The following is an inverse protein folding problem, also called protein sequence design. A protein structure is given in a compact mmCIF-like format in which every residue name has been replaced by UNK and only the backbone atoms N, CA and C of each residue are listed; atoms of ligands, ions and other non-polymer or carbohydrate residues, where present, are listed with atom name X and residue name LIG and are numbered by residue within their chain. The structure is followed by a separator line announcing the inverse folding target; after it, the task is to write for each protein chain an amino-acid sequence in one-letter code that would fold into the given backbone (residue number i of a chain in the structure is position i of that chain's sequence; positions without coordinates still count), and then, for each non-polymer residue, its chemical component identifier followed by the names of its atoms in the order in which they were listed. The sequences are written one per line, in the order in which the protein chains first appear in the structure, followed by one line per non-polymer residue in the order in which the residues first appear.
data_IF_844899579251
#
_entry.id   IF_844899579251
#
_cell.length_a   1.000
_cell.length_b   1.000
_cell.length_c   1.000
_cell.angle_alpha   90.00
_cell.angle_beta   90.00
_cell.angle_gamma   90.00
#
_symmetry.space_group_name_H-M   'P 1'
#
loop_
_entity.id
_entity.type
_entity.pdbx_description
1 polymer ?
#
# COMPACT_ATOMS: atom_id res chain seq x y z
N UNK A 1 13.59 -3.96 -11.93
CA UNK A 1 14.54 -4.62 -13.35
C UNK A 1 13.87 -5.78 -13.59
N UNK A 2 14.17 -5.74 -15.37
CA UNK A 2 13.19 -6.25 -15.90
C UNK A 2 13.62 -7.95 -15.90
N UNK A 3 14.34 -8.15 -15.30
CA UNK A 3 15.38 -9.94 -15.22
C UNK A 3 14.55 -10.01 -13.81
N UNK A 4 14.13 -9.58 -12.53
CA UNK A 4 13.38 -9.87 -11.28
C UNK A 4 12.06 -11.05 -11.27
N UNK A 5 12.39 -12.14 -11.00
CA UNK A 5 11.35 -12.79 -10.11
C UNK A 5 9.76 -11.54 -9.74
N UNK A 6 9.13 -11.61 -10.41
CA UNK A 6 8.25 -10.80 -9.67
C UNK A 6 7.00 -11.21 -9.00
N UNK A 7 6.94 -12.51 -8.63
CA UNK A 7 6.02 -13.24 -7.48
C UNK A 7 7.14 -13.21 -6.14
N UNK A 8 8.28 -12.85 -6.12
CA UNK A 8 9.13 -12.68 -5.17
C UNK A 8 8.82 -11.14 -4.71
N UNK A 9 9.33 -10.73 -6.19
CA UNK A 9 9.54 -8.68 -5.64
C UNK A 9 7.68 -8.45 -5.65
N UNK A 10 6.68 -8.17 -5.83
CA UNK A 10 5.62 -8.54 -5.27
C UNK A 10 5.85 -8.63 -3.47
N UNK A 11 6.02 -10.06 -3.44
CA UNK A 11 5.95 -10.10 -1.76
C UNK A 11 6.83 -9.45 -1.19
N UNK A 12 8.09 -8.82 -1.30
CA UNK A 12 9.03 -8.31 -0.61
C UNK A 12 8.82 -6.71 -0.71
N UNK A 13 8.19 -6.05 -1.91
CA UNK A 13 7.49 -4.95 -2.05
C UNK A 13 6.46 -4.61 -1.14
N UNK A 14 5.46 -6.18 -0.57
CA UNK A 14 4.39 -6.18 0.66
C UNK A 14 4.58 -5.80 1.56
N UNK A 15 5.63 -6.71 2.00
CA UNK A 15 6.53 -6.84 3.18
C UNK A 15 7.05 -5.47 3.84
N UNK A 16 7.68 -4.87 2.51
CA UNK A 16 8.29 -3.50 2.87
C UNK A 16 7.68 -2.25 3.03
N UNK A 17 6.80 -2.26 2.56
CA UNK A 17 4.98 -0.87 3.00
C UNK A 17 4.48 -1.47 4.02
N UNK A 18 3.82 -2.49 4.28
CA UNK A 18 2.86 -3.23 5.07
C UNK A 18 3.43 -3.95 6.46
N UNK A 19 4.27 -3.98 6.63
CA UNK A 19 5.13 -4.56 7.77
C UNK A 19 4.44 -3.01 8.71
N UNK A 20 4.19 -3.59 9.69
CA UNK A 20 3.79 -2.33 11.12
C UNK A 20 2.93 -1.85 10.55
N UNK A 21 1.89 -2.18 9.55
CA UNK A 21 1.10 -1.35 8.69
C UNK A 21 1.34 -0.08 7.93
N UNK A 22 2.67 -0.31 7.77
CA UNK A 22 3.30 0.91 7.08
C UNK A 22 3.57 2.15 7.95
N UNK A 23 3.91 2.01 9.63
CA UNK A 23 3.77 2.43 10.64
C UNK A 23 5.42 1.87 10.93
N UNK A 24 6.52 2.45 9.89
CA UNK A 24 8.08 2.09 9.92
C UNK A 24 8.36 3.60 9.21
N UNK A 25 9.78 3.52 9.64
CA UNK A 25 10.45 4.85 9.29
C UNK A 25 11.37 4.51 7.63
N UNK A 26 11.43 3.21 7.58
CA UNK A 26 12.12 3.04 6.35
C UNK A 26 11.00 1.99 5.65
N UNK A 27 9.35 2.39 5.70
CA UNK A 27 8.72 1.62 4.74
C UNK A 27 8.58 2.02 2.92
N UNK A 28 9.00 0.89 2.24
CA UNK A 28 9.63 0.69 1.16
C UNK A 28 7.81 1.39 0.52
N UNK A 29 7.44 2.91 0.34
CA UNK A 29 5.83 3.19 -0.46
C UNK A 29 5.99 3.54 -1.30
N UNK A 30 7.59 3.72 -2.05
CA UNK A 30 7.43 3.48 -3.53
C UNK A 30 8.38 2.66 -4.40
N UNK A 31 7.55 2.30 -4.71
CA UNK A 31 8.08 0.72 -5.83
C UNK A 31 8.06 1.01 -7.16
N UNK A 32 9.66 1.15 -7.91
CA UNK A 32 9.82 1.00 -9.41
C UNK A 32 9.92 0.17 -9.74
N UNK A 33 9.17 -0.29 -10.78
CA UNK A 33 8.72 -1.26 -11.53
C UNK A 33 9.56 -0.93 -13.10
N UNK A 34 10.48 -2.00 -14.08
CA UNK A 34 10.63 -2.08 -15.13
C UNK A 34 9.49 -1.99 -15.65
N UNK A 35 9.06 -1.42 -17.22
CA UNK A 35 7.74 -1.42 -17.66
C UNK A 35 7.62 -2.71 -18.47
N UNK A 36 8.72 -3.05 -19.02
CA UNK A 36 8.37 -4.58 -19.80
C UNK A 36 7.97 -5.70 -18.44
N UNK A 37 7.62 -5.36 -17.14
CA UNK A 37 7.10 -6.22 -15.80
C UNK A 37 6.07 -5.78 -15.36
N UNK A 38 5.75 -4.28 -15.68
CA UNK A 38 4.93 -3.73 -14.84
C UNK A 38 3.54 -3.88 -14.42
N UNK A 39 2.55 -4.37 -15.28
CA UNK A 39 1.74 -4.49 -15.94
C UNK A 39 1.31 -5.97 -15.39
N UNK A 40 2.16 -7.07 -15.00
CA UNK A 40 1.99 -8.10 -13.99
C UNK A 40 2.50 -7.99 -12.59
N UNK A 41 3.40 -7.04 -12.47
CA UNK A 41 3.44 -6.96 -11.27
C UNK A 41 2.56 -6.04 -10.45
N UNK A 42 1.73 -5.25 -10.84
CA UNK A 42 0.37 -4.81 -10.67
C UNK A 42 -0.73 -5.77 -10.47
N UNK A 43 -1.07 -6.73 -11.64
CA UNK A 43 -1.91 -7.36 -11.35
C UNK A 43 -1.71 -8.10 -9.90
N UNK A 44 -0.31 -8.83 -9.75
CA UNK A 44 0.19 -9.77 -8.20
C UNK A 44 0.01 -8.92 -7.71
N UNK A 45 0.55 -7.37 -7.32
CA UNK A 45 0.33 -6.76 -5.88
C UNK A 45 -1.03 -6.75 -5.78
N UNK A 46 -2.08 -6.15 -6.56
CA UNK A 46 -3.26 -6.18 -6.36
C UNK A 46 -3.90 -7.12 -5.79
N UNK A 47 -3.53 -8.84 -6.25
CA UNK A 47 -4.00 -10.23 -5.75
C UNK A 47 -3.46 -10.44 -4.05
N UNK A 48 -2.19 -9.79 -4.18
CA UNK A 48 -1.65 -10.06 -2.75
C UNK A 48 -2.38 -9.13 -1.75
N UNK A 49 -2.88 -7.72 -2.17
CA UNK A 49 -3.03 -6.97 -1.19
C UNK A 49 -4.39 -7.56 -0.55
N UNK A 50 -5.27 -7.70 -1.64
CA UNK A 50 -6.48 -8.59 -1.97
C UNK A 50 -6.48 -9.59 -0.75
N UNK A 51 -5.52 -10.40 -0.85
CA UNK A 51 -5.46 -11.20 0.30
C UNK A 51 -5.05 -11.13 1.36
N UNK A 52 -4.58 -9.91 1.91
CA UNK A 52 -4.01 -9.69 3.18
C UNK A 52 -4.91 -9.68 4.57
N UNK A 53 -4.57 -10.50 5.14
CA UNK A 53 -6.06 -10.51 6.46
C UNK A 53 -6.21 -9.34 7.40
N UNK A 54 -6.43 -8.35 7.60
CA UNK A 54 -6.90 -7.29 7.93
C UNK A 54 -7.96 -7.43 9.40
N UNK A 55 -7.19 -7.33 10.87
CA UNK A 55 -7.87 -7.88 12.04
C UNK A 55 -7.68 -7.61 13.27
N UNK A 56 -8.16 -8.07 14.11
CA UNK A 56 -7.80 -7.86 15.84
C UNK A 56 -6.30 -8.54 15.75
N UNK A 57 -5.10 -7.78 16.27
CA UNK A 57 -3.81 -8.34 16.56
C UNK A 57 -3.58 -9.53 17.38
N UNK A 58 -4.35 -9.84 17.77
CA UNK A 58 -4.54 -11.01 18.73
C UNK A 58 -5.56 -12.46 18.06
N UNK A 59 -5.73 -12.32 17.03
CA UNK A 59 -6.44 -13.57 16.27
C UNK A 59 -5.29 -13.76 15.36
N UNK A 60 -5.12 -14.89 15.44
CA UNK A 60 -4.10 -15.96 14.39
C UNK A 60 -4.50 -15.88 13.22
N UNK A 61 -3.56 -15.51 11.99
CA UNK A 61 -3.68 -15.66 10.73
C UNK A 61 -4.13 -14.44 10.76
N UNK A 62 -4.07 -13.21 11.30
CA UNK A 62 -4.07 -11.76 10.94
C UNK A 62 -2.33 -11.15 10.38
N UNK A 63 -2.43 -10.89 8.96
CA UNK A 63 -1.30 -10.26 8.86
C UNK A 63 -1.25 -8.21 9.23
N UNK A 64 -1.99 -7.71 9.48
CA UNK A 64 -2.48 -6.36 9.34
C UNK A 64 -3.55 -5.80 10.54
N UNK A 65 -3.28 -5.11 11.77
CA UNK A 65 -3.74 -4.81 12.93
C UNK A 65 -4.02 -3.26 12.56
N UNK A 66 -5.12 -2.21 13.52
CA UNK A 66 -4.95 -1.40 13.92
C UNK A 66 -4.14 -0.09 13.09
N UNK A 67 -4.33 1.21 12.60
CA UNK A 67 -3.36 2.24 13.23
C UNK A 67 -3.39 2.46 14.79
N UNK A 68 -2.39 3.42 14.28
CA UNK A 68 -2.10 3.71 16.33
C UNK A 68 -3.15 4.72 17.12
N UNK A 69 -3.71 5.12 16.26
CA UNK A 69 -4.85 6.45 16.68
C UNK A 69 -5.76 6.58 15.65
N UNK A 70 -7.04 7.81 15.90
CA UNK A 70 -7.82 8.61 15.08
C UNK A 70 -6.95 9.30 13.96
N UNK A 71 -5.94 10.16 14.82
CA UNK A 71 -5.37 11.43 13.92
C UNK A 71 -4.15 10.56 12.68
N UNK A 72 -3.60 9.53 13.39
CA UNK A 72 -2.86 8.62 12.38
C UNK A 72 -3.66 8.08 10.91
N UNK A 73 -4.82 7.28 11.31
CA UNK A 73 -6.15 7.22 10.80
C UNK A 73 -6.57 8.18 9.56
N UNK A 74 -6.87 8.86 10.19
CA UNK A 74 -7.52 9.87 9.19
C UNK A 74 -6.49 11.01 8.63
N UNK A 75 -5.41 11.19 8.75
CA UNK A 75 -3.68 11.43 7.75
C UNK A 75 -3.92 10.49 6.50
N UNK A 76 -4.20 8.83 6.92
CA UNK A 76 -3.33 7.95 6.04
C UNK A 76 -5.30 8.12 4.90
N UNK A 77 -6.43 8.70 5.07
CA UNK A 77 -7.17 8.56 4.27
C UNK A 77 -7.15 9.54 3.87
N UNK A 78 -6.71 10.85 4.10
CA UNK A 78 -6.62 12.10 3.87
C UNK A 78 -5.69 11.86 2.55
N UNK A 79 -4.22 11.10 2.27
CA UNK A 79 -3.60 10.52 1.97
C UNK A 79 -3.70 9.83 0.53
N UNK A 80 -4.91 8.77 0.80
CA UNK A 80 -5.21 8.08 0.06
C UNK A 80 -6.13 8.96 -1.15
N UNK A 81 -7.39 9.79 -0.54
CA UNK A 81 -7.89 10.79 -1.29
C UNK A 81 -7.22 11.52 -2.15
N UNK A 82 -6.08 12.19 -1.51
CA UNK A 82 -5.74 12.20 -2.50
C UNK A 82 -4.31 12.21 -3.61
N UNK A 83 -3.97 11.12 -3.77
CA UNK A 83 -3.63 10.20 -4.44
C UNK A 83 -4.44 9.78 -5.88
N UNK A 84 -5.85 9.50 -5.13
CA UNK A 84 -7.70 9.23 -6.35
C UNK A 84 -7.37 11.09 -6.81
N UNK A 85 -7.37 12.08 -6.20
CA UNK A 85 -7.55 13.47 -6.79
C UNK A 85 -6.67 13.73 -7.53
N UNK A 86 -5.20 13.33 -7.42
CA UNK A 86 -3.90 13.65 -8.07
C UNK A 86 -3.88 12.73 -9.48
N UNK A 87 -5.11 11.87 -9.59
CA UNK A 87 -5.18 10.53 -10.91
C UNK A 87 -4.04 9.39 -10.49
N UNK A 88 -4.14 8.98 -9.62
CA UNK A 88 -3.31 8.09 -9.55
C UNK A 88 -4.47 6.67 -9.35
N UNK A 89 -3.79 5.33 -10.37
CA UNK A 89 -4.99 4.24 -10.40
C UNK A 89 -5.33 3.69 -9.10
N UNK A 90 -6.10 3.75 -8.16
CA UNK A 90 -6.41 2.55 -6.86
C UNK A 90 -6.78 1.62 -7.40
N UNK A 91 -5.85 0.63 -7.05
CA UNK A 91 -5.81 -0.92 -7.81
C UNK A 91 -6.34 -1.97 -6.39
N UNK A 92 -6.36 -1.41 -5.24
CA UNK A 92 -6.68 -2.43 -4.14
C UNK A 92 -6.87 -1.34 -3.02
N UNK A 93 -7.60 -1.24 -2.57
CA UNK A 93 -8.43 -1.03 -0.44
C UNK A 93 -8.55 0.48 -1.14
N UNK A 94 -7.90 1.24 0.24
CA UNK A 94 -8.34 3.10 -0.27
C UNK A 94 -9.11 3.22 0.88
N UNK A 95 -9.85 2.28 1.51
CA UNK A 95 -10.93 2.61 2.56
C UNK A 95 -10.69 1.70 4.18
N UNK A 96 -11.60 2.57 4.83
CA UNK A 96 -11.69 1.59 6.43
C UNK A 96 -12.03 0.24 6.33
N UNK A 97 -11.71 -1.08 7.33
CA UNK A 97 -12.01 -1.85 7.70
C UNK A 97 -13.22 -2.16 8.48
N UNK A 98 -14.77 -2.37 8.22
CA UNK A 98 -15.60 -2.39 9.80
C UNK A 98 -15.81 -1.12 10.14
N UNK A 99 -16.59 -1.30 11.53
CA UNK A 99 -16.84 0.49 12.12
C UNK A 99 -16.53 0.84 13.25
N UNK A 100 -15.31 -0.36 13.96
CA UNK A 100 -14.82 -0.18 15.13
C UNK A 100 -13.05 -0.36 14.33
N UNK A 101 -12.45 0.62 15.77
CA UNK A 101 -11.01 0.98 15.80
C UNK A 101 -10.55 1.58 14.75
N UNK A 102 -9.12 1.50 13.95
CA UNK A 102 -8.72 2.35 13.07
C UNK A 102 -7.81 1.37 12.26
N UNK A 103 -8.81 0.38 12.01
CA UNK A 103 -8.52 -0.26 10.60
C UNK A 103 -8.59 0.12 8.98
N UNK A 104 -7.52 0.14 7.85
CA UNK A 104 -7.03 0.81 6.66
C UNK A 104 -6.89 -0.66 5.83
N UNK A 105 -7.49 -0.94 4.92
CA UNK A 105 -7.45 -1.41 3.50
C UNK A 105 -5.89 -1.67 3.40
N UNK A 106 -5.02 -2.64 3.04
CA UNK A 106 -4.05 -2.34 2.28
C UNK A 106 -4.27 -1.99 1.15
N UNK A 107 -3.75 -0.76 0.84
CA UNK A 107 -3.89 -0.05 -0.32
C UNK A 107 -2.87 0.40 -1.23
N UNK A 108 -3.03 0.32 -2.78
CA UNK A 108 -1.97 0.18 -4.07
C UNK A 108 -2.20 0.82 -4.88
N UNK A 109 -1.71 2.11 -4.89
CA UNK A 109 -1.87 2.79 -6.27
C UNK A 109 -1.02 2.58 -7.74
N UNK A 110 -1.75 2.24 -8.97
CA UNK A 110 -0.34 2.28 -10.21
C UNK A 110 -0.23 3.81 -10.28
N UNK A 111 0.37 3.71 -11.20
CA UNK A 111 0.83 5.37 -12.05
C UNK A 111 0.61 6.33 -11.48
N UNK A 112 1.67 6.40 -10.04
CA UNK A 112 2.05 6.96 -9.63
C UNK A 112 2.81 7.72 -10.10
N UNK A 113 2.41 9.35 -10.02
CA UNK A 113 3.71 10.33 -10.77
C UNK A 113 4.54 11.10 -9.61
N UNK A 114 5.78 11.17 -10.05
CA UNK A 114 6.68 11.75 -9.24
C UNK A 114 6.16 13.00 -8.21
N UNK A 115 5.21 13.73 -8.75
CA UNK A 115 4.53 15.65 -8.19
C UNK A 115 3.60 15.16 -7.44
N UNK A 116 3.02 13.92 -7.10
CA UNK A 116 1.94 13.70 -6.42
C UNK A 116 2.52 13.07 -5.00
N UNK A 117 1.90 13.50 -3.85
CA UNK A 117 1.43 13.86 -2.69
C UNK A 117 1.82 12.22 -1.93
N UNK A 118 1.81 11.22 -2.64
CA UNK A 118 1.65 9.74 -2.04
C UNK A 118 2.86 9.93 -2.97
N UNK A 119 4.14 10.12 -3.49
CA UNK A 119 4.94 9.82 -4.18
C UNK A 119 6.49 10.77 -3.55
N UNK A 120 5.85 11.63 -2.29
CA UNK A 120 6.23 13.04 -2.06
C UNK A 120 6.92 12.87 -0.74
N UNK A 121 5.66 12.72 -0.16
CA UNK A 121 5.11 13.11 1.39
C UNK A 121 5.07 11.72 1.90
N UNK A 122 5.84 11.94 3.29
CA UNK A 122 5.41 10.19 4.20
C UNK A 122 3.80 10.23 4.56
N UNK A 123 3.67 8.88 4.00
CA UNK A 123 2.16 8.85 4.60
C UNK A 123 2.37 7.98 5.91
N UNK A 124 2.92 7.36 6.27
CA UNK A 124 3.52 6.34 7.75
C UNK A 124 2.28 5.20 7.71
N UNK A 125 1.35 4.59 6.82
CA UNK A 125 0.34 3.66 6.96
C UNK A 125 0.38 3.42 5.25
N UNK A 126 -0.45 1.84 5.40
CA UNK A 126 -0.59 0.72 4.56
C UNK A 126 -0.76 1.19 3.26
N UNK A 127 0.02 1.85 2.59
CA UNK A 127 -0.06 2.51 1.47
C UNK A 127 0.95 2.54 0.45
N UNK A 128 1.19 1.63 -0.54
CA UNK A 128 2.17 1.28 -2.01
C UNK A 128 2.01 2.57 -3.27
N UNK A 129 2.63 3.29 -3.53
CA UNK A 129 2.73 3.90 -4.79
C UNK A 129 3.63 2.81 -6.00
N UNK A 130 2.94 2.83 -6.83
CA UNK A 130 3.38 1.87 -8.06
C UNK A 130 3.67 2.67 -9.15
N UNK A 131 4.79 2.62 -9.81
CA UNK A 131 5.35 3.12 -11.17
C UNK A 131 6.17 2.46 -12.18
N UNK A 132 5.96 2.57 -13.57
CA UNK A 132 6.61 1.88 -14.25
C UNK A 132 8.11 2.71 -14.79
N UNK A 133 9.47 2.35 -14.32
CA UNK A 133 10.15 3.39 -15.21
C UNK A 133 11.11 2.76 -16.09
#
# INVERSE_FOLDING_TARGET
MDDADVDQAVELAHQAVFFNQGQCCCAGSRTFVHERVYDEFVEKSKARALKRVVGDPFRDGVEQGPQIDGEQFNKILRYVQSGVDSGATLVAGGDRVGDRGFYIQPTVFADAKDEMKIAREEIFGPVLGERDE
#
